data_IF_783124617534
#
_entry.id   IF_783124617534
#
_cell.length_a   1.000
_cell.length_b   1.000
_cell.length_c   1.000
_cell.angle_alpha   90.00
_cell.angle_beta   90.00
_cell.angle_gamma   90.00
#
_symmetry.space_group_name_H-M   'P 1'
#
loop_
_entity.id
_entity.type
_entity.pdbx_description
1 polymer ?
#
# COMPACT_ATOMS: atom_id res chain seq x y z
N UNK A 1 15.94 -31.64 33.59
CA UNK A 1 14.72 -31.56 32.62
C UNK A 1 13.28 -32.03 33.08
N UNK A 2 12.47 -32.00 33.50
CA UNK A 2 11.09 -32.36 33.93
C UNK A 2 10.08 -32.75 32.89
N UNK A 3 9.43 -33.53 32.73
CA UNK A 3 8.59 -33.94 31.37
C UNK A 3 7.48 -32.76 31.47
N UNK A 4 7.23 -31.59 32.69
CA UNK A 4 6.06 -30.56 32.61
C UNK A 4 6.98 -29.68 31.90
N UNK A 5 8.04 -29.33 31.36
CA UNK A 5 8.83 -28.29 30.78
C UNK A 5 8.47 -28.35 29.05
N UNK A 6 8.51 -29.81 28.68
CA UNK A 6 8.31 -30.07 27.24
C UNK A 6 7.20 -29.74 26.84
N UNK A 7 5.68 -29.71 27.49
CA UNK A 7 4.40 -29.86 27.43
C UNK A 7 3.83 -28.29 27.26
N UNK A 8 4.93 -27.06 27.89
CA UNK A 8 4.17 -25.95 27.92
C UNK A 8 5.12 -25.66 27.23
N UNK A 9 6.03 -25.61 26.10
CA UNK A 9 6.24 -25.33 25.42
C UNK A 9 6.28 -25.74 23.89
N UNK A 10 5.47 -27.02 24.19
CA UNK A 10 4.65 -27.53 23.00
C UNK A 10 3.42 -26.62 22.81
N UNK A 11 2.58 -26.43 24.32
CA UNK A 11 1.23 -25.69 23.87
C UNK A 11 1.51 -24.07 23.71
N UNK A 12 2.45 -23.61 23.85
CA UNK A 12 3.01 -22.43 23.72
C UNK A 12 2.94 -22.16 22.24
N UNK A 13 3.82 -22.96 21.43
CA UNK A 13 4.22 -23.53 19.75
C UNK A 13 2.95 -23.36 19.15
N UNK A 14 1.88 -23.94 19.96
CA UNK A 14 0.57 -24.31 19.12
C UNK A 14 -0.19 -23.50 19.19
N UNK A 15 0.08 -22.16 20.34
CA UNK A 15 -1.07 -21.40 20.33
C UNK A 15 -0.63 -20.49 19.35
N UNK A 16 1.14 -19.88 19.33
CA UNK A 16 1.47 -18.38 18.48
C UNK A 16 2.05 -18.96 17.12
N UNK A 17 1.55 -20.61 16.69
CA UNK A 17 0.83 -21.09 15.35
C UNK A 17 -0.26 -20.95 15.11
N UNK A 18 -1.59 -20.77 15.77
CA UNK A 18 -2.90 -20.24 15.56
C UNK A 18 -2.81 -19.01 15.66
N UNK A 19 -2.20 -17.87 16.20
CA UNK A 19 -2.24 -16.36 16.02
C UNK A 19 -1.50 -15.83 15.34
N UNK A 20 -0.34 -16.31 14.60
CA UNK A 20 0.69 -16.11 12.96
C UNK A 20 -0.56 -15.41 12.17
N UNK A 21 -1.52 -15.71 11.54
CA UNK A 21 -2.39 -14.96 10.76
C UNK A 21 -3.29 -13.86 11.33
N UNK A 22 -3.17 -13.75 12.63
CA UNK A 22 -3.76 -12.50 13.16
C UNK A 22 -2.77 -11.25 13.75
N UNK A 23 -1.65 -11.73 13.65
CA UNK A 23 -0.09 -10.86 14.61
C UNK A 23 -0.17 -9.64 13.38
N UNK A 24 -0.54 -10.36 12.02
CA UNK A 24 0.18 -9.07 11.12
C UNK A 24 -0.91 -7.79 10.85
N UNK A 25 -2.11 -7.98 11.58
CA UNK A 25 -3.76 -7.57 11.61
C UNK A 25 -3.34 -6.55 12.81
N UNK A 26 -2.94 -7.41 14.04
CA UNK A 26 -2.99 -6.24 15.02
C UNK A 26 -1.63 -5.22 15.29
N UNK A 27 -0.88 -5.07 14.87
CA UNK A 27 0.21 -4.36 14.78
C UNK A 27 -0.52 -2.79 14.42
N UNK A 28 -0.80 -2.60 12.48
CA UNK A 28 -1.72 -1.63 12.49
C UNK A 28 -2.55 -1.39 12.91
N UNK A 29 -4.05 -2.43 13.21
CA UNK A 29 -5.22 -1.90 14.17
C UNK A 29 -4.44 -0.92 15.55
N UNK A 30 -3.46 -1.44 16.43
CA UNK A 30 -3.32 -0.58 17.13
C UNK A 30 -2.86 0.29 16.97
N UNK A 31 -2.37 0.57 16.17
CA UNK A 31 -1.77 2.46 15.47
C UNK A 31 -2.65 2.86 14.89
N UNK A 32 -3.42 1.95 14.19
CA UNK A 32 -5.11 3.17 14.00
C UNK A 32 -5.58 3.43 15.01
N UNK A 33 -5.99 2.43 16.28
CA UNK A 33 -6.60 3.09 17.11
C UNK A 33 -5.49 4.04 18.26
N UNK A 34 -4.52 4.36 18.15
CA UNK A 34 -3.68 4.81 18.46
C UNK A 34 -4.00 6.48 17.96
N UNK A 35 -4.26 6.36 16.47
CA UNK A 35 -4.18 7.67 15.86
C UNK A 35 -5.43 8.21 16.08
N UNK A 36 -6.69 7.41 16.56
CA UNK A 36 -7.66 7.75 16.75
C UNK A 36 -7.87 7.95 17.91
N UNK A 37 -7.61 7.51 18.94
CA UNK A 37 -7.52 8.23 20.66
C UNK A 37 -6.75 9.14 20.60
N UNK A 38 -5.28 10.02 19.64
CA UNK A 38 -4.80 11.14 19.73
C UNK A 38 -5.65 11.88 18.84
N UNK A 39 -6.47 11.71 17.63
CA UNK A 39 -6.77 13.02 16.78
C UNK A 39 -8.17 12.77 17.47
N UNK A 40 -8.76 11.91 18.59
CA UNK A 40 -10.20 12.32 19.59
C UNK A 40 -9.88 13.50 20.49
N UNK A 41 -8.75 13.42 21.26
CA UNK A 41 -8.32 14.35 22.42
C UNK A 41 -7.63 15.50 21.54
N UNK A 42 -6.94 15.65 20.24
CA UNK A 42 -5.96 17.34 19.91
C UNK A 42 -7.44 17.78 19.44
N UNK A 43 -7.95 17.47 18.02
CA UNK A 43 -9.27 17.84 17.39
C UNK A 43 -10.26 17.00 16.56
N UNK A 44 -10.75 16.60 17.81
CA UNK A 44 -11.97 15.98 17.77
C UNK A 44 -13.07 16.33 16.68
N UNK A 45 -13.62 17.86 17.12
CA UNK A 45 -14.47 18.35 15.77
C UNK A 45 -14.06 18.19 14.43
N UNK A 46 -12.57 18.62 14.13
CA UNK A 46 -12.40 18.08 12.60
C UNK A 46 -12.17 16.90 12.10
N UNK A 47 -11.49 15.93 12.92
CA UNK A 47 -10.74 14.62 12.27
C UNK A 47 -12.12 14.06 12.42
N UNK A 48 -13.34 13.70 12.90
CA UNK A 48 -14.47 13.15 12.66
C UNK A 48 -15.20 13.76 12.27
N UNK A 49 -15.51 14.96 11.76
CA UNK A 49 -16.30 15.42 10.88
C UNK A 49 -16.95 14.40 9.80
N UNK A 50 -18.06 13.87 9.24
CA UNK A 50 -18.61 13.65 8.29
C UNK A 50 -17.62 13.67 7.14
N UNK A 51 -17.22 14.85 6.34
CA UNK A 51 -16.65 15.23 5.72
C UNK A 51 -15.08 14.34 4.85
N UNK A 52 -14.31 14.69 6.58
CA UNK A 52 -12.99 14.12 6.63
C UNK A 52 -12.52 12.88 7.24
N UNK A 53 -13.59 12.14 7.16
CA UNK A 53 -13.90 10.41 7.17
C UNK A 53 -13.94 10.03 5.45
N UNK A 54 -14.78 10.89 4.99
CA UNK A 54 -15.35 10.46 3.77
C UNK A 54 -13.87 10.73 3.08
N UNK A 55 -13.12 11.56 2.96
CA UNK A 55 -11.78 11.92 2.50
C UNK A 55 -10.57 10.97 2.77
N UNK A 56 -10.65 10.52 4.31
CA UNK A 56 -9.82 9.56 4.20
C UNK A 56 -9.94 8.13 3.60
N UNK A 57 -11.37 7.74 3.61
CA UNK A 57 -12.17 6.91 2.93
C UNK A 57 -11.66 6.77 1.18
N UNK A 58 -11.98 8.08 0.60
CA UNK A 58 -11.47 8.38 -0.74
C UNK A 58 -9.81 8.41 -0.96
N UNK A 59 -9.58 8.96 0.31
CA UNK A 59 -7.81 8.32 0.06
C UNK A 59 -7.30 7.13 0.09
N UNK A 60 -7.91 6.79 0.82
CA UNK A 60 -7.73 5.11 1.56
C UNK A 60 -7.85 3.76 -0.28
N UNK A 61 -8.99 4.34 -0.48
CA UNK A 61 -9.42 4.11 -2.19
C UNK A 61 -9.00 4.08 -3.30
N UNK A 62 -8.11 4.72 -3.26
CA UNK A 62 -6.99 5.33 -4.15
C UNK A 62 -6.06 3.98 -4.25
N UNK A 63 -5.47 3.68 -3.04
CA UNK A 63 -4.23 2.72 -2.64
C UNK A 63 -4.74 1.53 -2.83
N UNK A 64 -6.05 0.94 -2.37
CA UNK A 64 -6.69 -0.67 -2.04
C UNK A 64 -6.25 -1.30 -3.35
N UNK A 65 -6.39 -0.93 -4.87
CA UNK A 65 -6.09 -1.90 -6.01
C UNK A 65 -4.45 -2.20 -5.86
N UNK A 66 -3.62 -0.82 -5.78
CA UNK A 66 -2.16 -0.78 -6.16
C UNK A 66 -1.80 -1.96 -4.43
N UNK A 67 -2.21 -1.77 -3.94
CA UNK A 67 -1.98 -2.59 -2.65
C UNK A 67 -2.40 -4.46 -2.85
N UNK A 68 -3.62 -3.96 -3.04
CA UNK A 68 -3.82 -5.98 -3.59
C UNK A 68 -2.56 -6.58 -4.40
N UNK A 69 -2.52 -5.83 -5.46
CA UNK A 69 -1.49 -6.20 -6.59
C UNK A 69 -0.11 -6.41 -6.13
N UNK A 70 0.60 -4.84 -5.31
CA UNK A 70 1.49 -5.03 -5.28
C UNK A 70 1.83 -6.18 -4.13
N UNK A 71 0.66 -6.55 -3.29
CA UNK A 71 0.16 -7.65 -2.22
C UNK A 71 1.02 -9.44 -2.51
N UNK A 72 0.55 -9.42 -4.20
CA UNK A 72 1.26 -10.45 -5.17
C UNK A 72 2.82 -10.56 -5.49
N UNK A 73 3.38 -9.19 -5.58
CA UNK A 73 4.70 -8.63 -6.48
C UNK A 73 5.13 -8.89 -5.42
N UNK A 74 5.43 -8.51 -4.30
CA UNK A 74 6.38 -8.21 -3.17
C UNK A 74 6.15 -9.96 -2.65
N UNK A 75 5.09 -10.54 -2.08
CA UNK A 75 4.97 -11.89 -2.05
C UNK A 75 6.30 -13.08 -2.61
N UNK A 76 6.35 -12.69 -4.22
CA UNK A 76 7.44 -13.27 -5.14
C UNK A 76 8.50 -12.68 -4.86
N UNK A 77 9.12 -11.84 -3.79
CA UNK A 77 10.49 -11.19 -3.60
C UNK A 77 10.71 -10.09 -4.58
N UNK A 78 9.71 -9.43 -5.46
CA UNK A 78 9.43 -8.22 -5.98
C UNK A 78 9.23 -7.07 -5.92
N UNK A 79 9.62 -6.13 -6.12
CA UNK A 79 9.20 -4.94 -6.02
C UNK A 79 8.86 -4.26 -7.13
N UNK A 80 7.85 -3.15 -7.02
CA UNK A 80 7.85 -2.27 -8.57
C UNK A 80 7.74 -0.69 -7.62
N UNK A 81 8.75 0.10 -8.39
CA UNK A 81 8.42 1.52 -8.23
C UNK A 81 7.80 1.92 -9.06
N UNK A 82 7.37 1.78 -10.56
CA UNK A 82 6.92 2.38 -11.26
C UNK A 82 5.17 2.46 -11.29
N UNK A 83 4.31 2.21 -10.15
CA UNK A 83 3.33 1.91 -10.55
C UNK A 83 2.70 3.84 -10.27
N UNK A 84 3.67 4.21 -9.44
CA UNK A 84 3.34 5.96 -9.85
C UNK A 84 2.49 6.70 -11.03
N UNK A 85 4.34 6.39 -11.82
CA UNK A 85 3.95 7.05 -13.47
C UNK A 85 3.23 6.09 -14.24
N UNK A 86 3.07 4.72 -13.94
CA UNK A 86 1.89 3.87 -14.68
C UNK A 86 0.45 4.47 -14.80
N UNK A 87 0.34 4.79 -13.19
CA UNK A 87 -1.19 5.56 -13.12
C UNK A 87 -1.40 6.95 -13.49
N UNK A 88 0.15 7.80 -13.57
CA UNK A 88 -0.37 8.92 -14.38
C UNK A 88 -0.21 8.70 -16.16
N UNK A 89 0.74 7.54 -16.64
CA UNK A 89 0.85 7.94 -18.06
C UNK A 89 -0.08 7.45 -18.50
N UNK A 90 -1.00 6.37 -17.75
CA UNK A 90 -2.35 5.20 -18.18
C UNK A 90 -3.63 6.50 -18.19
N UNK A 91 -3.98 7.39 -17.06
CA UNK A 91 -4.34 8.53 -17.02
C UNK A 91 -4.53 9.62 -18.01
N UNK A 92 -3.12 10.19 -18.23
CA UNK A 92 -2.97 11.03 -19.47
C UNK A 92 -3.76 10.43 -20.64
N UNK A 93 -2.96 8.95 -21.02
CA UNK A 93 -3.50 8.84 -22.05
C UNK A 93 -5.00 8.87 -22.52
N UNK A 94 -5.57 7.97 -21.39
CA UNK A 94 -7.34 8.39 -21.21
C UNK A 94 -7.71 9.80 -21.59
N UNK A 95 -7.08 10.33 -20.72
CA UNK A 95 -7.60 12.14 -21.03
C UNK A 95 -7.13 12.76 -22.09
N UNK A 96 -5.92 12.42 -22.70
CA UNK A 96 -5.83 12.85 -23.91
C UNK A 96 -6.91 12.37 -25.00
N UNK A 97 -7.14 10.81 -24.78
CA UNK A 97 -8.44 10.26 -25.48
C UNK A 97 -9.76 10.85 -25.54
N UNK A 98 -9.41 11.22 -24.56
CA UNK A 98 -11.68 12.06 -23.80
C UNK A 98 -11.13 13.43 -24.56
N UNK A 99 -10.24 14.15 -24.51
CA UNK A 99 -10.43 15.46 -24.88
C UNK A 99 -9.86 16.22 -26.08
N UNK A 100 -8.51 15.14 -26.54
CA UNK A 100 -8.59 15.54 -27.66
C UNK A 100 -9.18 15.22 -29.01
N UNK A 101 -9.93 13.40 -29.09
CA UNK A 101 -10.13 12.60 -30.13
C UNK A 101 -11.64 12.57 -29.97
N UNK A 102 -11.44 13.15 -28.46
CA UNK A 102 -13.55 12.78 -28.26
C UNK A 102 -14.11 11.11 -28.27
N UNK A 103 -12.95 10.40 -27.90
CA UNK A 103 -13.36 9.02 -26.98
C UNK A 103 -14.25 9.30 -26.15
N UNK A 104 -15.68 7.94 -26.34
CA UNK A 104 -16.53 7.62 -25.54
C UNK A 104 -15.22 7.51 -24.47
N UNK A 105 -15.61 8.34 -22.87
CA UNK A 105 -15.28 7.84 -21.89
C UNK A 105 -15.11 6.21 -21.23
N UNK A 106 -16.14 5.69 -21.34
CA UNK A 106 -16.07 3.85 -21.17
C UNK A 106 -15.06 3.35 -22.05
N UNK A 107 -14.60 3.69 -23.31
CA UNK A 107 -13.42 2.67 -24.26
C UNK A 107 -12.20 3.54 -23.98
N UNK A 108 -12.12 4.95 -23.22
CA UNK A 108 -10.90 5.41 -22.98
C UNK A 108 -10.35 4.98 -21.62
N UNK A 109 -11.67 4.33 -21.09
CA UNK A 109 -10.71 4.00 -19.36
C UNK A 109 -10.21 2.36 -19.71
N UNK A 110 -11.30 1.85 -21.00
CA UNK A 110 -10.78 0.28 -21.12
C UNK A 110 -9.49 0.67 -21.57
N UNK A 111 -9.09 1.28 -22.62
CA UNK A 111 -7.27 1.29 -23.26
C UNK A 111 -6.55 2.09 -22.67
N UNK A 112 -7.08 2.94 -21.53
CA UNK A 112 -5.59 2.90 -20.24
C UNK A 112 -5.30 1.83 -18.99
N UNK A 113 -6.57 0.83 -18.76
CA UNK A 113 -6.53 -0.11 -18.46
C UNK A 113 -5.41 -1.27 -19.01
N UNK A 114 -5.80 -1.41 -20.35
CA UNK A 114 -5.10 -2.08 -21.15
C UNK A 114 -3.75 -1.50 -21.34
N UNK A 115 -3.46 0.08 -21.33
CA UNK A 115 -1.75 0.07 -21.48
C UNK A 115 -1.24 0.19 -20.56
N UNK A 116 -1.91 0.02 -18.63
CA UNK A 116 -1.40 -0.42 -17.48
C UNK A 116 -1.40 -1.80 -17.55
N UNK A 117 -1.70 -2.78 -18.39
CA UNK A 117 -1.23 -4.16 -18.08
C UNK A 117 -0.30 -4.37 -19.10
N UNK A 118 -0.17 -3.29 -20.54
CA UNK A 118 0.80 -3.50 -21.29
C UNK A 118 2.40 -3.47 -20.77
N UNK A 119 2.25 -1.98 -19.73
CA UNK A 119 3.02 -1.38 -19.16
C UNK A 119 3.63 -2.21 -17.90
N UNK A 120 2.86 -3.47 -17.59
CA UNK A 120 3.02 -4.37 -16.66
C UNK A 120 3.31 -5.42 -17.09
N UNK A 121 3.36 -5.55 -18.18
CA UNK A 121 3.98 -7.06 -19.16
C UNK A 121 5.33 -6.09 -19.27
N UNK A 122 5.63 -5.74 -19.85
CA UNK A 122 7.08 -4.90 -20.15
C UNK A 122 8.05 -4.72 -18.87
N UNK A 123 7.17 -4.31 -17.68
CA UNK A 123 8.31 -4.52 -16.26
C UNK A 123 8.50 -6.21 -16.02
N UNK A 124 7.68 -6.66 -16.39
CA UNK A 124 7.89 -8.77 -16.47
C UNK A 124 8.37 -9.05 -17.17
N UNK A 125 8.55 -8.30 -18.30
CA UNK A 125 9.63 -9.31 -20.19
C UNK A 125 10.79 -8.71 -19.42
N UNK A 126 11.19 -7.53 -19.00
CA UNK A 126 12.70 -6.87 -18.23
C UNK A 126 13.43 -7.16 -16.91
N UNK A 127 12.41 -7.85 -15.94
CA UNK A 127 13.10 -8.33 -14.81
C UNK A 127 12.81 -9.83 -15.33
N UNK A 128 12.01 -10.46 -16.08
CA UNK A 128 12.71 -11.78 -15.82
C UNK A 128 13.64 -12.65 -17.26
N UNK A 129 12.92 -11.91 -18.79
CA UNK A 129 13.85 -11.91 -19.58
C UNK A 129 14.90 -11.44 -19.90
N UNK A 130 15.25 -10.31 -19.40
CA UNK A 130 17.02 -9.33 -19.39
C UNK A 130 17.48 -9.71 -18.07
N UNK A 131 16.46 -10.71 -17.42
CA UNK A 131 17.12 -10.83 -15.87
C UNK A 131 17.67 -9.42 -15.07
N UNK A 132 17.22 -8.59 -14.74
CA UNK A 132 17.23 -7.00 -14.71
C UNK A 132 16.66 -7.17 -13.29
N UNK A 133 17.42 -6.96 -12.23
CA UNK A 133 17.08 -6.51 -10.84
C UNK A 133 15.48 -6.12 -10.37
N UNK A 134 14.50 -6.75 -9.91
CA UNK A 134 13.45 -5.61 -9.57
C UNK A 134 13.50 -4.33 -9.49
N UNK A 135 14.09 -4.33 -8.66
CA UNK A 135 14.40 -2.54 -7.86
C UNK A 135 14.85 -1.93 -9.12
N UNK A 136 15.75 -2.09 -9.94
CA UNK A 136 16.39 -1.50 -11.14
C UNK A 136 15.52 -1.35 -12.11
N UNK A 137 15.30 -2.39 -12.44
CA UNK A 137 14.27 -2.83 -13.72
C UNK A 137 12.75 -1.38 -13.12
N UNK A 138 12.25 -1.30 -12.45
CA UNK A 138 11.03 -1.11 -12.52
C UNK A 138 11.33 0.25 -12.26
N UNK A 139 12.70 1.16 -10.99
CA UNK A 139 12.82 2.36 -11.19
C UNK A 139 12.92 2.87 -12.55
N UNK A 140 14.15 2.10 -13.75
CA UNK A 140 14.20 2.65 -15.02
C UNK A 140 13.02 3.00 -15.71
N UNK A 141 11.86 1.97 -15.60
CA UNK A 141 10.58 2.07 -16.19
C UNK A 141 9.65 3.20 -15.72
N UNK A 142 9.74 3.60 -14.33
CA UNK A 142 9.44 5.06 -13.81
C UNK A 142 10.05 6.29 -14.46
N UNK A 143 11.05 6.07 -14.85
CA UNK A 143 11.87 7.14 -15.34
C UNK A 143 11.42 7.38 -17.24
N UNK A 144 11.23 5.98 -17.51
CA UNK A 144 10.72 5.72 -18.89
C UNK A 144 9.18 6.49 -18.62
N UNK A 145 8.16 5.71 -18.21
CA UNK A 145 6.80 6.10 -17.96
C UNK A 145 6.29 7.62 -17.98
N UNK A 146 7.11 7.98 -16.81
CA UNK A 146 6.96 9.11 -16.48
C UNK A 146 7.44 10.70 -17.17
N UNK A 147 8.49 9.97 -17.99
CA UNK A 147 9.53 10.69 -19.63
C UNK A 147 7.58 10.70 -20.43
N UNK A 148 7.03 9.63 -20.45
CA UNK A 148 6.61 9.37 -21.74
C UNK A 148 4.90 10.44 -21.38
N UNK A 149 4.75 10.13 -20.08
CA UNK A 149 3.51 11.14 -19.71
C UNK A 149 3.43 12.78 -19.61
N UNK A 150 5.03 13.15 -19.76
CA UNK A 150 5.22 14.21 -20.09
C UNK A 150 5.21 14.71 -20.91
N UNK A 151 5.72 14.17 -22.27
CA UNK A 151 5.84 14.12 -23.62
C UNK A 151 4.38 14.17 -24.31
N UNK A 152 3.65 13.67 -23.82
CA UNK A 152 1.82 13.72 -24.10
C UNK A 152 1.11 14.79 -23.51
N UNK A 153 1.31 15.09 -22.06
CA UNK A 153 0.94 15.75 -21.38
C UNK A 153 1.72 17.20 -21.91
N UNK A 154 2.81 17.45 -22.57
CA UNK A 154 3.29 19.03 -22.74
C UNK A 154 3.31 19.87 -21.70
N UNK A 155 3.38 19.52 -20.48
CA UNK A 155 3.32 20.03 -19.14
C UNK A 155 1.71 20.57 -18.87
N UNK A 156 1.01 20.17 -19.64
CA UNK A 156 -0.81 20.39 -19.67
C UNK A 156 -1.08 20.32 -17.97
N UNK A 157 -1.87 20.67 -17.58
CA UNK A 157 -2.93 20.03 -16.44
C UNK A 157 -4.47 19.79 -17.68
N UNK A 158 -4.95 18.39 -17.65
CA UNK A 158 -6.51 18.53 -18.49
C UNK A 158 -7.47 17.97 -17.34
N UNK A 159 -7.92 18.81 -17.23
CA UNK A 159 -9.33 18.94 -16.49
C UNK A 159 -10.92 19.12 -16.99
N UNK A 160 -11.61 18.82 -16.44
CA UNK A 160 -13.18 18.67 -16.64
C UNK A 160 -13.44 17.25 -17.84
N UNK A 161 -13.60 16.08 -16.56
CA UNK A 161 -13.67 14.69 -17.00
C UNK A 161 -15.13 14.55 -17.29
N UNK A 162 -15.43 13.28 -18.20
CA UNK A 162 -17.42 13.64 -17.81
C UNK A 162 -17.71 12.54 -16.90
N UNK A 163 -18.85 12.41 -16.24
CA UNK A 163 -19.40 12.24 -15.05
C UNK A 163 -19.05 10.85 -14.84
N UNK A 164 -18.77 9.90 -15.31
CA UNK A 164 -18.36 8.46 -15.62
C UNK A 164 -16.73 8.57 -14.98
N UNK A 165 -16.13 9.34 -15.08
CA UNK A 165 -14.73 9.01 -15.11
C UNK A 165 -14.81 10.08 -13.27
N UNK A 166 -15.52 11.45 -13.14
CA UNK A 166 -15.77 11.82 -11.77
C UNK A 166 -16.74 10.77 -10.99
N UNK A 167 -17.59 9.86 -11.31
CA UNK A 167 -17.99 9.15 -10.66
C UNK A 167 -17.17 7.90 -10.15
N UNK A 168 -16.45 7.34 -11.18
CA UNK A 168 -15.51 6.42 -10.14
C UNK A 168 -14.58 6.64 -9.73
N UNK A 169 -14.01 8.28 -9.59
CA UNK A 169 -12.89 8.86 -8.64
C UNK A 169 -13.66 9.50 -7.40
N UNK A 170 -15.30 9.95 -7.38
CA UNK A 170 -15.75 10.21 -6.02
C UNK A 170 -17.26 10.26 -5.64
N UNK A 171 -17.58 9.62 -7.11
CA UNK A 171 -19.30 8.94 -6.62
C UNK A 171 -19.70 8.72 -5.87
N UNK A 172 -20.99 8.96 -5.27
CA UNK A 172 -21.75 8.11 -4.56
C UNK A 172 -22.36 7.02 -4.68
N UNK A 173 -21.97 6.15 -4.43
CA UNK A 173 -22.78 4.17 -5.00
C UNK A 173 -23.44 3.64 -3.90
N UNK A 174 -23.99 2.67 -4.36
CA UNK A 174 -24.68 1.75 -3.03
C UNK A 174 -24.33 2.05 -2.14
N UNK A 175 -25.54 2.11 -0.50
CA UNK A 175 -25.10 1.84 0.64
C UNK A 175 -24.43 3.10 1.34
N UNK A 176 -24.80 4.03 0.81
CA UNK A 176 -23.78 4.95 1.48
C UNK A 176 -21.87 5.14 1.24
N UNK A 177 -21.63 4.52 0.72
CA UNK A 177 -20.46 4.59 0.43
C UNK A 177 -19.56 5.12 -0.99
N UNK A 178 -18.80 5.54 -1.12
CA UNK A 178 -18.33 6.41 -2.13
C UNK A 178 -17.82 5.18 -2.93
N UNK A 179 -18.37 5.62 -4.20
CA UNK A 179 -17.74 5.28 -5.41
C UNK A 179 -16.53 3.98 -5.30
N UNK A 180 -15.49 5.00 -5.38
CA UNK A 180 -14.07 4.59 -5.50
C UNK A 180 -13.43 3.46 -4.39
N UNK A 181 -14.30 3.37 -2.86
CA UNK A 181 -14.31 2.93 -1.79
C UNK A 181 -14.47 0.99 -2.23
N UNK A 182 -15.80 1.28 -3.01
CA UNK A 182 -16.26 0.00 -3.20
C UNK A 182 -15.32 -0.45 -4.32
N UNK A 183 -14.69 0.18 -5.17
CA UNK A 183 -14.18 -0.59 -6.22
C UNK A 183 -13.44 -0.83 -5.77
N UNK A 184 -12.71 -0.74 -4.80
CA UNK A 184 -11.52 -0.69 -3.77
C UNK A 184 -11.38 -1.82 -3.09
N UNK A 185 -12.69 -1.89 -2.80
CA UNK A 185 -13.23 -3.08 -1.61
C UNK A 185 -13.49 -4.33 -2.44
N UNK A 186 -13.77 -4.18 -3.68
CA UNK A 186 -14.01 -5.17 -4.82
C UNK A 186 -12.58 -6.05 -5.13
N UNK A 187 -11.83 -5.25 -5.59
CA UNK A 187 -10.18 -5.31 -5.95
C UNK A 187 -9.30 -6.25 -4.77
N UNK A 188 -9.91 -5.89 -3.46
CA UNK A 188 -9.48 -6.74 -2.47
C UNK A 188 -10.13 -7.92 -2.33
N UNK A 189 -11.35 -8.12 -2.14
CA UNK A 189 -12.35 -9.15 -2.37
C UNK A 189 -11.87 -10.27 -3.07
N UNK A 190 -11.17 -9.71 -4.27
CA UNK A 190 -10.88 -10.79 -5.60
C UNK A 190 -9.68 -10.97 -5.60
N UNK A 191 -8.86 -10.33 -4.79
CA UNK A 191 -7.83 -10.77 -4.95
C UNK A 191 -7.40 -11.54 -3.44
N UNK A 192 -8.04 -11.57 -2.55
CA UNK A 192 -8.32 -12.41 -1.48
C UNK A 192 -8.33 -13.60 -1.85
N UNK A 193 -9.40 -13.51 -2.38
CA UNK A 193 -10.09 -14.97 -3.09
C UNK A 193 -8.98 -15.63 -3.78
N UNK A 194 -8.81 -15.03 -5.41
CA UNK A 194 -7.63 -15.23 -5.77
C UNK A 194 -6.39 -15.70 -5.10
N UNK A 195 -5.64 -15.07 -3.86
CA UNK A 195 -5.02 -15.55 -2.76
C UNK A 195 -5.18 -16.92 -2.21
N UNK A 196 -5.85 -17.19 -1.96
CA UNK A 196 -6.44 -18.27 -1.09
C UNK A 196 -7.22 -19.66 -1.39
N UNK A 197 -7.93 -19.20 -2.98
CA UNK A 197 -8.70 -20.23 -3.79
C UNK A 197 -8.07 -21.00 -5.09
N UNK A 198 -7.20 -20.12 -5.29
CA UNK A 198 -6.77 -20.70 -7.09
C UNK A 198 -5.15 -21.14 -7.00
N UNK A 199 -4.85 -21.55 -7.91
CA UNK A 199 -3.59 -21.93 -8.25
C UNK A 199 -2.39 -20.92 -8.54
N UNK A 200 -2.79 -19.49 -8.62
CA UNK A 200 -2.00 -18.65 -8.94
C UNK A 200 -1.50 -18.14 -7.22
N UNK A 201 -2.40 -18.22 -6.38
CA UNK A 201 -2.22 -17.72 -4.98
C UNK A 201 -1.14 -18.68 -4.61
N UNK A 202 -1.65 -19.89 -4.68
CA UNK A 202 -0.78 -20.84 -4.44
C UNK A 202 0.70 -20.66 -4.29
N UNK A 203 0.66 -20.58 -5.90
CA UNK A 203 2.15 -20.37 -6.77
C UNK A 203 3.09 -19.22 -6.22
N UNK A 204 2.34 -17.93 -5.98
CA UNK A 204 2.76 -16.84 -5.43
C UNK A 204 3.55 -16.82 -4.16
N UNK A 205 3.09 -17.90 -3.54
CA UNK A 205 3.42 -18.16 -1.92
C UNK A 205 4.72 -19.09 -2.22
N UNK A 206 4.67 -20.17 -3.16
CA UNK A 206 5.58 -21.20 -3.36
C UNK A 206 6.86 -20.51 -4.07
N UNK A 207 6.49 -19.68 -5.07
CA UNK A 207 7.87 -18.72 -5.98
C UNK A 207 8.30 -17.84 -4.81
N UNK A 208 7.61 -17.04 -3.89
CA UNK A 208 8.08 -16.57 -2.90
C UNK A 208 8.91 -17.09 -1.25
N UNK A 209 8.51 -18.20 -1.24
CA UNK A 209 9.17 -19.05 -0.18
C UNK A 209 10.73 -19.84 -0.72
N UNK A 210 10.71 -20.70 -1.75
CA UNK A 210 11.82 -21.44 -2.26
C UNK A 210 11.45 -20.93 -3.94
N UNK A 211 11.97 -20.00 -4.60
CA UNK A 211 11.76 -20.13 -6.19
C UNK A 211 12.58 -21.24 -6.73
N UNK A 212 13.33 -21.61 -6.38
CA UNK A 212 14.65 -22.42 -7.03
C UNK A 212 13.80 -23.99 -7.07
N UNK A 213 12.63 -24.42 -6.08
CA UNK A 213 11.97 -25.89 -5.72
C UNK A 213 10.87 -25.30 -6.08
N UNK A 214 10.25 -23.66 -6.56
CA UNK A 214 9.03 -24.03 -7.33
C UNK A 214 9.13 -24.40 -8.26
N UNK A 215 10.17 -24.32 -9.37
CA UNK A 215 10.74 -24.15 -10.56
C UNK A 215 11.05 -25.52 -10.98
N UNK A 216 11.70 -26.56 -9.61
CA UNK A 216 11.84 -27.81 -9.87
C UNK A 216 10.74 -28.67 -9.91
N UNK A 217 9.56 -28.14 -9.14
CA UNK A 217 8.25 -28.62 -9.34
C UNK A 217 7.56 -28.73 -10.06
N UNK A 218 7.93 -27.99 -11.78
CA UNK A 218 7.70 -27.24 -12.67
C UNK A 218 6.77 -26.35 -12.66
N UNK A 219 6.86 -25.39 -11.86
CA UNK A 219 5.90 -23.74 -11.63
C UNK A 219 6.83 -22.60 -12.68
N UNK A 220 6.50 -22.60 -13.57
CA UNK A 220 7.04 -21.57 -14.66
C UNK A 220 7.10 -20.17 -13.86
N UNK A 221 8.11 -20.42 -13.11
CA UNK A 221 8.41 -18.91 -12.10
C UNK A 221 8.20 -17.63 -12.88
N UNK A 222 8.50 -17.62 -14.19
CA UNK A 222 9.20 -16.21 -14.63
C UNK A 222 8.07 -16.07 -15.27
N UNK A 223 7.38 -16.80 -15.84
CA UNK A 223 5.80 -16.37 -16.63
C UNK A 223 4.40 -16.12 -15.50
N UNK A 224 4.80 -16.68 -14.13
CA UNK A 224 4.32 -16.18 -13.29
C UNK A 224 4.38 -14.88 -12.67
N UNK A 225 5.80 -14.53 -12.50
CA UNK A 225 5.44 -12.78 -12.46
C UNK A 225 5.56 -12.20 -13.02
N UNK A 226 5.76 -12.55 -14.54
CA UNK A 226 4.80 -11.62 -15.74
C UNK A 226 3.37 -11.21 -14.74
N UNK A 227 2.83 -12.45 -15.02
CA UNK A 227 1.24 -11.66 -14.81
C UNK A 227 1.11 -10.91 -13.23
N UNK A 228 1.76 -11.25 -12.82
CA UNK A 228 1.79 -10.64 -11.35
C UNK A 228 2.34 -9.41 -11.71
N UNK A 229 3.30 -8.60 -12.49
CA UNK A 229 3.25 -7.08 -13.03
C UNK A 229 2.42 -6.95 -13.53
N UNK A 230 1.75 -7.46 -14.66
CA UNK A 230 0.46 -7.36 -15.51
C UNK A 230 -0.67 -6.82 -14.49
N UNK A 231 -0.96 -7.32 -13.61
CA UNK A 231 -1.82 -6.99 -12.44
C UNK A 231 -1.58 -6.05 -12.11
N UNK A 232 -0.35 -5.79 -11.21
CA UNK A 232 -0.14 -4.46 -11.08
C UNK A 232 -0.12 -3.38 -11.42
N UNK A 233 0.08 -3.36 -13.03
CA UNK A 233 -0.09 -1.99 -13.69
C UNK A 233 -1.26 -1.83 -14.19
N UNK A 234 -2.19 -3.09 -14.58
CA UNK A 234 -3.54 -2.89 -14.34
C UNK A 234 -3.87 -2.23 -13.24
N UNK A 235 -3.51 -2.64 -11.92
CA UNK A 235 -4.44 -1.83 -10.72
C UNK A 235 -3.25 -0.50 -10.52
N UNK A 236 -2.75 -0.48 -10.82
CA UNK A 236 -1.96 1.45 -11.12
C UNK A 236 -2.74 2.06 -12.05
N UNK A 237 -3.27 1.51 -12.92
CA UNK A 237 -3.72 2.61 -14.53
C UNK A 237 -5.12 2.66 -13.76
N UNK A 238 -5.92 1.81 -12.77
CA UNK A 238 -6.91 1.60 -12.56
C UNK A 238 -6.98 3.14 -11.18
N UNK A 239 -5.98 3.39 -10.58
CA UNK A 239 -5.60 4.09 -9.75
C UNK A 239 -5.32 5.32 -10.32
N UNK A 240 -5.20 5.39 -11.33
CA UNK A 240 -4.68 6.80 -12.08
C UNK A 240 -6.03 7.06 -12.79
N UNK A 241 -6.95 5.99 -13.41
CA UNK A 241 -8.69 6.58 -13.49
C UNK A 241 -9.25 6.88 -12.19
N UNK A 242 -9.23 6.45 -11.14
CA UNK A 242 -9.59 7.01 -9.58
C UNK A 242 -9.23 7.92 -9.06
N UNK A 243 -7.78 8.77 -9.18
CA UNK A 243 -7.24 9.84 -9.24
C UNK A 243 -7.80 11.13 -9.97
N UNK A 244 -7.57 10.57 -11.16
CA UNK A 244 -7.94 11.43 -12.37
C UNK A 244 -9.88 12.08 -12.10
N UNK A 245 -10.55 10.64 -11.84
CA UNK A 245 -12.14 11.29 -11.26
C UNK A 245 -12.05 12.15 -9.89
N UNK A 246 -11.23 11.70 -8.95
CA UNK A 246 -11.46 12.66 -7.53
C UNK A 246 -10.73 13.71 -7.78
N UNK A 247 -10.07 14.13 -8.74
CA UNK A 247 -9.39 15.37 -8.89
C UNK A 247 -10.25 16.23 -9.45
N UNK A 248 -10.99 15.46 -10.61
CA UNK A 248 -11.50 15.81 -12.05
C UNK A 248 -10.63 16.94 -12.73
N UNK A 249 -9.47 16.59 -12.53
CA UNK A 249 -7.92 16.48 -13.10
C UNK A 249 -6.71 15.69 -13.00
N UNK A 250 -5.75 15.72 -14.25
CA UNK A 250 -4.79 14.89 -14.13
C UNK A 250 -3.37 15.91 -14.79
N UNK A 251 -2.66 15.57 -14.19
CA UNK A 251 -1.11 15.87 -14.98
C UNK A 251 -0.12 14.29 -14.61
N UNK A 252 1.32 14.85 -15.88
CA UNK A 252 2.30 13.81 -16.05
C UNK A 252 3.12 13.13 -14.87
N UNK A 253 3.19 14.68 -13.80
CA UNK A 253 3.45 14.80 -12.55
C UNK A 253 2.54 14.59 -10.92
N UNK A 254 1.35 13.95 -11.64
CA UNK A 254 0.62 13.35 -10.32
C UNK A 254 0.72 12.10 -9.94
N UNK A 255 0.20 11.39 -9.09
CA UNK A 255 0.49 9.99 -8.12
C UNK A 255 2.29 10.28 -7.70
N UNK A 256 2.41 11.00 -7.24
CA UNK A 256 4.14 11.03 -6.57
C UNK A 256 3.92 10.31 -5.31
N UNK A 257 4.84 9.45 -5.32
CA UNK A 257 5.28 8.83 -3.62
C UNK A 257 4.30 7.40 -3.61
N UNK A 258 3.26 7.23 -4.79
CA UNK A 258 2.28 6.09 -4.57
C UNK A 258 2.84 4.83 -4.24
N UNK A 259 4.30 4.61 -4.65
CA UNK A 259 5.58 3.53 -5.00
C UNK A 259 5.46 3.35 -3.32
N UNK A 260 5.79 4.43 -2.33
CA UNK A 260 6.62 4.49 -1.20
C UNK A 260 5.12 4.05 -0.16
N UNK A 261 3.93 4.91 -0.52
CA UNK A 261 3.11 4.44 0.08
C UNK A 261 2.19 3.02 0.19
N UNK A 262 2.15 2.52 -0.70
CA UNK A 262 1.68 1.11 -1.20
C UNK A 262 2.49 -0.12 -0.71
N UNK A 263 3.94 0.25 -1.12
CA UNK A 263 4.49 -0.75 -0.75
C UNK A 263 4.94 -0.79 1.05
N UNK A 264 4.78 0.68 2.07
CA UNK A 264 4.69 0.61 3.41
C UNK A 264 3.41 0.11 3.78
N UNK A 265 2.22 0.39 3.21
CA UNK A 265 0.62 0.03 3.54
C UNK A 265 0.98 -1.84 3.76
N UNK A 266 1.44 -2.29 2.45
CA UNK A 266 1.43 -3.43 2.46
C UNK A 266 2.60 -4.51 2.90
N UNK A 267 3.67 -3.87 3.45
CA UNK A 267 4.22 -3.94 4.31
C UNK A 267 4.17 -3.99 6.06
N UNK A 268 3.56 -2.93 6.20
CA UNK A 268 3.22 -2.77 7.34
C UNK A 268 1.73 -3.49 7.83
N UNK A 269 1.38 -4.05 6.93
CA UNK A 269 -0.50 -4.97 6.80
C UNK A 269 0.70 -6.60 6.86
N UNK A 270 1.65 -6.63 7.35
CA UNK A 270 2.49 -7.73 7.54
C UNK A 270 2.81 -8.81 6.19
N UNK A 271 2.74 -8.73 4.82
CA UNK A 271 3.15 -9.24 3.72
C UNK A 271 4.89 -9.13 3.52
N UNK A 272 5.03 -9.86 3.82
CA UNK A 272 6.77 -10.28 3.48
C UNK A 272 7.99 -9.96 2.76
N UNK A 273 8.40 -8.86 2.71
CA UNK A 273 9.72 -8.67 1.66
C UNK A 273 10.44 -9.35 1.20
N UNK A 274 10.83 -10.46 2.38
CA UNK A 274 11.56 -12.11 2.05
C UNK A 274 11.13 -12.96 1.08
N UNK A 275 9.49 -12.83 1.01
CA UNK A 275 8.63 -13.57 0.20
C UNK A 275 7.90 -14.25 0.85
N UNK A 276 7.17 -15.48 0.64
CA UNK A 276 6.03 -16.29 1.13
C UNK A 276 5.31 -16.40 2.30
N UNK A 277 5.13 -15.54 2.21
CA UNK A 277 3.46 -14.46 3.19
C UNK A 277 3.32 -13.68 2.52
N UNK A 278 1.97 -13.64 2.13
CA UNK A 278 0.64 -12.26 1.92
C UNK A 278 -0.47 -12.61 2.98
N UNK A 279 -0.76 -10.94 2.78
CA UNK A 279 -1.96 -10.84 3.63
C UNK A 279 -2.87 -9.58 2.84
N UNK A 280 -3.51 -9.96 2.04
CA UNK A 280 -4.45 -9.22 1.65
C UNK A 280 -5.36 -8.40 2.67
N UNK A 281 -5.45 -9.00 3.65
CA UNK A 281 -6.72 -7.71 4.65
C UNK A 281 -5.71 -7.10 5.83
N UNK A 282 -4.41 -7.30 5.68
CA UNK A 282 -3.70 -6.33 6.16
C UNK A 282 -3.01 -5.57 5.99
N UNK A 283 -2.85 -5.67 3.85
CA UNK A 283 -2.52 -4.76 3.16
C UNK A 283 -4.02 -3.23 3.32
N UNK A 284 -5.05 -4.16 3.38
CA UNK A 284 -6.34 -3.15 3.48
C UNK A 284 -6.04 -2.34 4.99
N UNK A 285 -5.76 -2.99 6.07
CA UNK A 285 -5.32 -2.24 7.47
C UNK A 285 -4.32 -1.31 7.43
N UNK A 286 -2.83 -1.92 6.29
CA UNK A 286 -1.97 -1.07 6.36
C UNK A 286 -2.55 0.58 5.24
N UNK A 287 -3.26 0.36 4.34
CA UNK A 287 -3.24 1.21 3.71
C UNK A 287 -4.42 1.96 4.02
N UNK A 288 -5.36 1.38 5.17
CA UNK A 288 -5.88 2.41 5.85
C UNK A 288 -5.47 3.25 6.80
N UNK A 289 -4.27 2.65 7.32
CA UNK A 289 -3.34 3.36 8.42
C UNK A 289 -2.71 4.62 8.17
N UNK A 290 -2.23 4.44 6.65
CA UNK A 290 -1.22 5.50 5.67
C UNK A 290 -2.06 6.39 6.05
N UNK A 291 -3.34 6.37 4.97
CA UNK A 291 -4.21 7.18 5.00
C UNK A 291 -4.88 8.06 5.84
N UNK A 292 -5.25 7.16 7.16
CA UNK A 292 -5.46 8.08 8.32
C UNK A 292 -4.50 9.04 8.65
N UNK A 293 -3.30 8.25 9.10
CA UNK A 293 -1.94 9.30 9.30
C UNK A 293 -1.48 10.76 8.43
N UNK A 294 -1.85 10.26 7.34
CA UNK A 294 -1.61 11.23 5.92
C UNK A 294 -2.93 12.52 6.64
N UNK A 295 -3.64 12.51 6.38
CA UNK A 295 -5.16 13.08 6.78
C UNK A 295 -5.09 13.72 8.08
N UNK A 296 -4.91 12.88 9.37
CA UNK A 296 -4.09 13.84 10.48
C UNK A 296 -3.67 14.36 10.94
N UNK A 297 -2.28 14.75 9.82
CA UNK A 297 -1.36 15.85 9.53
C UNK A 297 -1.48 16.67 8.81
N UNK A 298 -2.72 16.56 8.07
CA UNK A 298 -3.45 17.70 7.27
C UNK A 298 -4.71 18.24 7.91
N UNK A 299 -5.08 17.75 9.23
CA UNK A 299 -6.48 18.31 10.10
C UNK A 299 -5.27 19.23 10.95
N UNK A 300 -4.39 18.50 11.27
CA UNK A 300 -3.65 19.64 12.43
C UNK A 300 -2.62 20.74 11.52
N UNK A 301 -2.76 20.89 10.39
CA UNK A 301 -2.48 22.17 9.47
C UNK A 301 -0.90 21.95 9.32
N UNK A 302 -0.40 20.52 9.43
CA UNK A 302 0.99 20.39 9.12
C UNK A 302 1.45 20.42 7.82
N UNK A 303 2.17 21.18 7.16
CA UNK A 303 2.54 21.52 5.83
C UNK A 303 3.01 20.52 4.93
N UNK A 304 2.88 20.18 3.92
CA UNK A 304 2.99 19.09 2.64
C UNK A 304 4.27 18.75 2.98
N UNK A 305 5.32 19.39 3.08
CA UNK A 305 7.00 19.11 3.04
C UNK A 305 6.84 18.21 4.37
N UNK A 306 6.19 18.61 5.62
CA UNK A 306 6.35 17.49 6.40
C UNK A 306 5.17 16.50 6.14
N UNK A 307 4.54 16.25 5.23
CA UNK A 307 3.80 15.17 5.41
C UNK A 307 4.78 14.42 4.62
N UNK A 308 5.79 14.79 3.82
CA UNK A 308 7.16 13.63 3.03
C UNK A 308 7.71 13.12 4.18
N UNK A 309 8.19 14.27 5.24
CA UNK A 309 9.01 13.22 6.15
C UNK A 309 8.33 12.16 6.79
N UNK A 310 7.17 13.05 7.31
CA UNK A 310 6.52 11.52 8.11
C UNK A 310 6.55 10.36 7.74
N UNK A 311 5.64 10.29 6.26
CA UNK A 311 5.74 9.09 5.40
C UNK A 311 7.00 8.48 5.47
N UNK A 312 8.16 8.92 5.85
CA UNK A 312 9.67 8.65 5.35
C UNK A 312 10.35 7.97 6.46
N UNK A 313 9.54 8.05 7.53
CA UNK A 313 10.19 8.20 8.80
C UNK A 313 8.91 6.66 9.61
N UNK A 314 7.67 7.03 8.94
CA UNK A 314 6.81 5.93 8.84
C UNK A 314 7.19 4.60 8.09
N UNK A 315 7.70 4.65 6.80
CA UNK A 315 7.88 3.34 6.39
C UNK A 315 9.42 3.01 6.94
N UNK A 316 10.13 3.26 7.24
CA UNK A 316 11.92 3.14 8.02
C UNK A 316 10.79 2.68 8.69
N UNK A 317 10.59 3.01 9.93
CA UNK A 317 10.44 2.23 11.35
C UNK A 317 9.34 1.01 10.86
N UNK A 318 8.22 1.09 9.84
CA UNK A 318 7.31 -0.12 9.66
C UNK A 318 8.35 -1.32 9.33
N UNK A 319 9.21 -1.08 8.43
CA UNK A 319 10.53 -2.13 7.80
C UNK A 319 11.24 -2.70 8.83
N UNK A 320 11.50 -1.01 9.68
CA UNK A 320 12.66 -1.69 10.88
C UNK A 320 12.07 -2.80 11.97
N UNK A 321 10.91 -2.14 12.01
CA UNK A 321 9.77 -3.05 13.27
C UNK A 321 9.72 -4.50 12.34
N UNK A 322 9.51 -4.47 11.75
CA UNK A 322 8.70 -5.81 10.70
C UNK A 322 10.40 -6.70 10.43
N UNK A 323 11.26 -6.07 10.44
CA UNK A 323 12.42 -6.91 10.52
C UNK A 323 12.95 -7.28 11.90
N UNK A 324 12.45 -6.63 12.55
CA UNK A 324 13.39 -6.93 14.31
C UNK A 324 12.86 -8.17 14.55
N UNK A 325 10.96 -8.39 14.27
CA UNK A 325 10.00 -9.22 14.71
C UNK A 325 10.64 -10.55 14.13
N UNK A 326 10.65 -10.13 12.98
CA UNK A 326 11.08 -11.60 11.94
C UNK A 326 12.26 -12.07 12.43
N UNK A 327 13.45 -11.64 12.68
CA UNK A 327 14.48 -11.87 13.24
C UNK A 327 14.63 -12.51 14.35
N UNK A 328 13.47 -11.94 15.60
CA UNK A 328 13.48 -12.67 17.06
C UNK A 328 12.59 -13.97 16.92
N UNK A 329 11.82 -13.84 15.81
CA UNK A 329 10.24 -15.69 15.40
C UNK A 329 11.85 -16.48 15.08
N UNK A 330 12.64 -16.12 14.22
CA UNK A 330 14.38 -16.76 13.52
C UNK A 330 15.01 -17.35 15.06
N UNK A 331 15.59 -16.64 15.89
CA UNK A 331 16.30 -16.98 17.18
C UNK A 331 15.97 -17.45 18.06
N UNK A 332 14.67 -18.29 17.89
CA UNK A 332 14.22 -19.31 19.09
C UNK A 332 13.79 -18.88 20.16
N UNK A 333 13.48 -17.25 20.03
CA UNK A 333 12.99 -16.36 21.28
C UNK A 333 10.93 -16.61 20.74
N UNK A 334 10.40 -16.95 22.42
CA UNK A 334 9.14 -16.88 22.04
C UNK A 334 8.32 -16.00 21.33
N UNK A 335 7.61 -15.72 20.07
CA UNK A 335 7.67 -14.19 19.47
C UNK A 335 6.39 -13.15 20.63
N UNK A 336 5.67 -12.79 19.78
CA UNK A 336 4.62 -11.90 20.51
C UNK A 336 4.09 -12.05 21.37
N UNK A 337 3.78 -13.13 21.67
CA UNK A 337 3.39 -13.99 22.81
C UNK A 337 4.07 -13.79 23.88
N UNK A 338 5.82 -13.70 23.96
CA UNK A 338 6.29 -13.56 25.18
C UNK A 338 5.89 -11.78 25.60
N UNK A 339 5.89 -11.22 24.36
CA UNK A 339 5.29 -9.58 24.98
C UNK A 339 4.24 -9.65 25.77
N UNK A 340 3.20 -10.33 25.81
CA UNK A 340 1.87 -10.42 26.76
C UNK A 340 2.36 -11.63 28.00
N UNK A 341 3.11 -12.01 28.02
CA UNK A 341 2.92 -13.34 28.89
C UNK A 341 3.85 -13.00 30.32
N UNK A 342 5.04 -12.27 29.87
CA UNK A 342 6.11 -12.22 31.10
C UNK A 342 6.04 -10.60 31.54
N UNK A 343 5.90 -10.00 32.89
CA UNK A 343 4.98 -8.28 33.35
C UNK A 343 7.05 -8.25 34.08
N UNK A 344 7.73 -8.64 33.37
CA UNK A 344 8.85 -7.99 33.82
C UNK A 344 10.01 -7.08 32.83
N UNK A 345 9.60 -6.41 32.91
CA UNK A 345 10.37 -4.81 32.31
C UNK A 345 11.62 -5.22 31.17
N UNK A 346 11.15 -5.87 29.91
CA UNK A 346 12.04 -5.91 29.10
C UNK A 346 12.07 -4.81 27.94
N UNK A 347 13.47 -4.88 27.41
CA UNK A 347 13.85 -3.93 26.56
C UNK A 347 13.49 -3.50 25.65
N UNK A 348 12.37 -4.51 25.32
CA UNK A 348 11.40 -4.20 24.63
C UNK A 348 10.06 -3.57 24.54
N UNK A 349 9.50 -3.34 26.06
CA UNK A 349 8.21 -2.53 26.13
C UNK A 349 9.06 -0.56 25.93
N UNK A 350 10.39 -0.80 26.11
CA UNK A 350 10.94 0.88 26.41
C UNK A 350 11.51 1.03 24.66
N UNK A 351 11.76 0.11 23.82
CA UNK A 351 11.82 0.40 22.22
C UNK A 351 10.55 0.73 22.12
N UNK A 352 9.15 0.24 22.09
CA UNK A 352 8.01 0.09 21.79
C UNK A 352 7.76 1.94 22.40
N UNK A 353 7.54 1.90 23.29
CA UNK A 353 7.24 3.00 24.03
C UNK A 353 7.77 4.42 23.29
N UNK A 354 9.56 4.11 22.89
CA UNK A 354 10.37 4.95 22.20
C UNK A 354 9.99 5.66 21.05
N UNK A 355 9.13 4.37 20.45
CA UNK A 355 8.88 4.99 18.95
C UNK A 355 7.93 5.30 19.20
N UNK A 356 6.40 4.80 19.48
CA UNK A 356 5.34 5.75 19.83
C UNK A 356 5.60 7.30 20.40
N UNK A 357 6.15 7.21 21.26
CA UNK A 357 6.76 8.22 22.03
C UNK A 357 7.97 9.31 20.77
N UNK A 358 8.58 8.62 19.71
CA UNK A 358 9.02 9.36 19.14
C UNK A 358 8.39 9.83 17.55
N UNK A 359 7.26 9.01 17.56
CA UNK A 359 6.14 9.12 16.17
C UNK A 359 5.36 10.62 17.05
N UNK A 360 4.62 10.25 18.14
CA UNK A 360 4.35 11.22 18.93
C UNK A 360 4.76 12.73 19.07
N UNK A 361 6.24 12.68 19.51
CA UNK A 361 6.95 13.43 19.45
C UNK A 361 7.25 14.34 18.30
N UNK A 362 7.40 13.52 17.21
CA UNK A 362 7.51 14.64 15.63
C UNK A 362 6.26 15.06 15.46
N UNK A 363 5.06 14.27 16.00
CA UNK A 363 3.71 14.59 15.07
C UNK A 363 3.36 16.45 16.64
N UNK A 364 4.06 16.30 17.77
CA UNK A 364 4.13 17.48 18.54
C UNK A 364 4.84 18.25 18.35
N UNK A 365 5.99 18.25 17.64
CA UNK A 365 7.35 18.97 17.42
C UNK A 365 6.85 19.50 15.85
N UNK A 366 5.97 19.03 14.79
CA UNK A 366 5.32 19.72 13.70
C UNK A 366 4.00 20.37 14.26
N UNK A 367 3.50 20.15 14.79
CA UNK A 367 2.21 20.58 15.63
C UNK A 367 2.71 21.85 16.30
N UNK A 368 3.86 21.88 16.75
CA UNK A 368 4.88 23.44 17.56
C UNK A 368 5.44 24.36 16.58
N UNK A 369 6.01 23.69 15.47
CA UNK A 369 6.19 24.24 14.75
C UNK A 369 5.68 25.05 13.36
N UNK A 370 4.53 24.44 13.58
CA UNK A 370 3.10 25.19 12.43
C UNK A 370 2.71 26.21 13.29
N UNK A 371 2.52 26.34 14.67
CA UNK A 371 1.87 27.24 15.47
C UNK A 371 2.65 28.56 15.26
N UNK A 372 4.07 28.57 14.71
CA UNK A 372 4.91 29.69 15.19
C UNK A 372 4.72 30.59 13.64
N UNK A 373 4.24 29.82 12.84
CA UNK A 373 4.11 30.68 11.27
C UNK A 373 2.81 31.21 11.22
N UNK A 374 2.67 32.31 11.94
CA UNK A 374 1.73 33.36 11.47
C UNK A 374 1.49 33.68 10.05
N UNK A 375 0.50 33.95 9.68
CA UNK A 375 0.07 34.70 8.15
C UNK A 375 0.58 35.78 8.12
N UNK A 376 1.93 36.40 8.07
CA UNK A 376 2.29 37.20 7.60
C UNK A 376 0.95 38.58 6.31
N UNK A 377 0.32 39.61 7.12
CA UNK A 377 -0.98 39.86 6.39
C UNK A 377 -0.51 40.73 4.90
#
# INVERSE_FOLDING_TARGET
>A
MSAGDTNSVAQARGIGQRLEPYISFIGPMAMILAILLFMGIVEPARYFRSSNLNQILLDAALYMPMAMAMTFVITQRGIDLSIGSVAALSAIVMAFLIKQYGFPAPIAALIALALGALMGLVNGLVITRLKVPDLIGTLAMDLVYRGFALVIAKGLVLARFPDLITEIGRGQSLMFLPTPVVIGLITLVVGYYILKTTHFGRYTISIGSNPEASDMTGIDVDRHRIYAYVLMGTMAALAGIMLTGKLNAIQATSAPYFNLHVIAAVVVGGTSLFGGRASIVGSLAGVLLLSMMINALVTLRIGFFWQSVASGVVIIFSVALYTWLQKKDRDGGAGIASLFANNTQSKTSRLTAIVVGTLVALLLLGALLAGDVKPSG
#
